data_IF_696372374952
#
_entry.id   IF_696372374952
#
_cell.length_a   1.000
_cell.length_b   1.000
_cell.length_c   1.000
_cell.angle_alpha   90.00
_cell.angle_beta   90.00
_cell.angle_gamma   90.00
#
_symmetry.space_group_name_H-M   'P 1'
#
loop_
_entity.id
_entity.type
_entity.pdbx_description
1 polymer ?
#
# COMPACT_ATOMS: atom_id res chain seq x y z
N UNK A 1 -16.78 -3.36 10.61
CA UNK A 1 -15.86 -3.82 9.80
C UNK A 1 -15.24 -2.45 9.17
N UNK A 2 -14.34 -1.84 9.42
CA UNK A 2 -13.75 -0.60 9.34
C UNK A 2 -13.15 -0.72 7.59
N UNK A 3 -13.87 -0.03 7.14
CA UNK A 3 -13.52 0.18 5.47
C UNK A 3 -11.48 0.76 5.33
N UNK A 4 -11.48 -0.18 4.50
CA UNK A 4 -10.09 0.44 4.35
C UNK A 4 -9.54 0.98 3.27
N UNK A 5 -10.46 1.27 2.50
CA UNK A 5 -10.75 2.38 1.36
C UNK A 5 -11.42 3.64 2.07
N UNK A 6 -11.20 5.07 2.73
CA UNK A 6 -12.06 6.18 2.63
C UNK A 6 -12.47 7.03 1.06
N UNK A 7 -13.08 6.79 0.74
CA UNK A 7 -13.58 7.35 -0.28
C UNK A 7 -14.29 8.70 -0.08
N UNK A 8 -14.82 9.25 0.78
CA UNK A 8 -14.98 10.22 1.31
C UNK A 8 -13.42 11.32 1.77
N UNK A 9 -12.78 10.87 2.68
CA UNK A 9 -11.38 11.22 2.48
C UNK A 9 -10.82 11.66 1.48
N UNK A 10 -10.70 10.46 -0.08
CA UNK A 10 -9.91 10.58 -0.77
C UNK A 10 -10.26 11.64 -2.04
N UNK A 11 -11.24 11.36 -1.95
CA UNK A 11 -12.42 12.69 -2.78
C UNK A 11 -12.27 14.36 -2.36
N UNK A 12 -11.92 14.07 -1.06
CA UNK A 12 -12.12 15.37 -0.46
C UNK A 12 -10.54 15.64 -0.31
N UNK A 13 -9.58 15.29 -0.43
CA UNK A 13 -8.35 15.59 -0.57
C UNK A 13 -7.68 16.03 -2.12
N UNK A 14 -8.86 15.29 -3.02
CA UNK A 14 -8.92 15.63 -4.52
C UNK A 14 -9.76 16.89 -4.57
N UNK A 15 -10.42 17.74 -3.60
CA UNK A 15 -11.45 18.74 -4.10
C UNK A 15 -12.31 18.72 -4.76
N UNK A 16 -13.09 16.87 -4.35
CA UNK A 16 -14.40 16.45 -5.33
C UNK A 16 -13.88 16.11 -6.69
N UNK A 17 -12.46 16.35 -7.39
CA UNK A 17 -12.33 15.75 -9.26
C UNK A 17 -12.22 14.08 -8.93
N UNK A 18 -13.39 13.77 -9.61
CA UNK A 18 -13.81 12.83 -9.64
C UNK A 18 -12.61 11.79 -11.04
N UNK A 19 -12.40 12.78 -12.07
CA UNK A 19 -11.30 11.94 -12.98
C UNK A 19 -9.87 12.18 -12.54
N UNK A 20 -9.90 12.50 -11.61
CA UNK A 20 -8.18 12.30 -11.08
C UNK A 20 -8.45 11.68 -10.18
N UNK A 21 -9.52 11.55 -9.53
CA UNK A 21 -9.53 10.25 -8.41
C UNK A 21 -9.31 9.14 -9.42
N UNK A 22 -10.17 8.76 -10.36
CA UNK A 22 -10.15 7.98 -11.46
C UNK A 22 -8.49 7.61 -12.12
N UNK A 23 -7.98 8.40 -12.45
CA UNK A 23 -6.65 8.24 -12.70
C UNK A 23 -5.57 7.84 -11.76
N UNK A 24 -5.74 8.23 -10.36
CA UNK A 24 -4.82 8.10 -9.44
C UNK A 24 -4.75 6.87 -8.96
N UNK A 25 -6.27 6.25 -8.70
CA UNK A 25 -6.47 4.57 -8.44
C UNK A 25 -6.21 3.84 -9.84
N UNK A 26 -6.65 4.10 -10.97
CA UNK A 26 -6.03 3.29 -11.84
C UNK A 26 -4.61 3.18 -11.53
N UNK A 27 -3.34 4.16 -11.47
CA UNK A 27 -2.32 4.09 -11.29
C UNK A 27 -1.88 3.54 -10.01
N UNK A 28 -2.06 3.65 -8.83
CA UNK A 28 -2.19 2.74 -8.00
C UNK A 28 -2.00 1.53 -7.90
N UNK A 29 -3.18 1.29 -8.60
CA UNK A 29 -4.06 -0.69 -8.96
C UNK A 29 -2.61 -1.43 -9.76
N UNK A 30 -2.71 -0.70 -10.87
CA UNK A 30 -1.65 -1.11 -11.89
C UNK A 30 -0.04 -1.18 -11.06
N UNK A 31 0.13 -0.29 -10.41
CA UNK A 31 1.70 -0.15 -9.67
C UNK A 31 1.83 -0.65 -8.69
N UNK A 32 0.78 -0.80 -7.96
CA UNK A 32 1.06 -1.72 -6.34
C UNK A 32 1.41 -3.39 -6.39
N UNK A 33 0.82 -3.95 -7.02
CA UNK A 33 1.54 -5.33 -7.24
C UNK A 33 3.03 -5.88 -7.47
N UNK A 34 3.55 -5.09 -8.54
CA UNK A 34 4.48 -5.11 -8.74
C UNK A 34 5.88 -4.17 -7.84
N UNK A 35 5.40 -3.66 -7.06
CA UNK A 35 5.75 -3.13 -5.83
C UNK A 35 5.84 -4.31 -4.81
N UNK A 36 4.91 -4.70 -4.35
CA UNK A 36 4.75 -5.61 -3.44
C UNK A 36 5.76 -6.90 -4.07
N UNK A 37 5.54 -7.49 -5.50
CA UNK A 37 6.57 -8.25 -5.63
C UNK A 37 8.04 -7.90 -5.20
N UNK A 38 8.27 -6.73 -6.03
CA UNK A 38 9.53 -6.33 -5.51
C UNK A 38 10.48 -6.40 -4.40
N UNK A 39 9.17 -5.97 -3.56
CA UNK A 39 9.02 -6.25 -1.99
C UNK A 39 9.72 -7.77 -1.44
N UNK A 40 8.90 -8.72 -2.08
CA UNK A 40 8.46 -10.33 -2.26
C UNK A 40 10.35 -10.73 -2.47
N UNK A 41 10.69 -10.06 -3.46
CA UNK A 41 11.98 -10.71 -4.06
C UNK A 41 13.18 -9.77 -3.28
N UNK A 42 13.04 -8.89 -2.44
CA UNK A 42 13.87 -8.45 -1.30
C UNK A 42 13.95 -9.28 -0.47
N UNK A 43 12.67 -9.65 0.03
CA UNK A 43 12.79 -10.25 1.36
C UNK A 43 13.09 -11.53 1.23
N UNK A 44 12.89 -12.26 0.39
CA UNK A 44 13.35 -13.98 0.03
C UNK A 44 15.13 -14.17 -0.25
N UNK A 45 15.45 -12.33 -1.44
CA UNK A 45 17.14 -12.67 -0.59
C UNK A 45 17.62 -11.86 0.17
N UNK A 46 17.11 -11.82 1.57
CA UNK A 46 17.52 -11.27 2.56
C UNK A 46 18.29 -10.09 2.09
N UNK A 47 17.73 -9.30 1.36
CA UNK A 47 18.21 -7.99 1.50
C UNK A 47 17.01 -6.70 1.95
N UNK A 48 17.55 -6.72 3.78
CA UNK A 48 16.86 -5.94 4.18
C UNK A 48 16.87 -4.48 3.73
N UNK A 49 17.94 -3.74 3.48
CA UNK A 49 18.20 -2.49 2.89
C UNK A 49 17.34 -2.07 1.88
N UNK A 50 17.05 -3.10 0.71
CA UNK A 50 16.11 -2.91 -0.50
C UNK A 50 14.65 -3.20 0.00
N UNK A 51 14.32 -4.18 0.75
CA UNK A 51 13.28 -4.25 1.59
C UNK A 51 12.56 -2.84 2.13
N UNK A 52 13.45 -2.37 2.99
CA UNK A 52 13.21 -0.68 3.74
C UNK A 52 12.80 0.29 2.70
N UNK A 53 13.66 0.59 1.84
CA UNK A 53 13.44 1.29 0.66
C UNK A 53 12.11 1.27 0.15
N UNK A 54 11.57 -0.21 -0.37
CA UNK A 54 10.38 -0.52 -1.06
C UNK A 54 9.31 -0.38 -0.30
N UNK A 55 9.30 -0.69 0.94
CA UNK A 55 8.29 -0.37 2.12
C UNK A 55 7.97 1.47 2.35
N UNK A 56 8.86 1.64 2.22
CA UNK A 56 9.33 3.14 2.00
C UNK A 56 8.20 3.89 0.82
N UNK A 57 8.40 3.39 -0.06
CA UNK A 57 7.61 3.73 -1.49
C UNK A 57 6.48 3.54 -1.58
N UNK A 58 6.29 2.03 -0.59
CA UNK A 58 4.59 1.50 -0.74
C UNK A 58 4.24 2.50 0.62
N UNK A 59 4.56 2.98 1.15
CA UNK A 59 4.10 4.00 2.34
C UNK A 59 3.05 5.42 1.78
N UNK A 60 4.48 5.80 0.60
CA UNK A 60 3.97 6.72 0.16
C UNK A 60 2.68 6.78 -0.65
N UNK A 61 3.13 5.77 -1.59
CA UNK A 61 1.80 5.35 -2.61
C UNK A 61 0.57 5.71 -2.09
N UNK A 62 0.27 4.46 -1.03
CA UNK A 62 -0.43 4.26 -0.11
C UNK A 62 -1.44 5.46 0.40
N UNK A 63 -0.42 6.41 0.79
CA UNK A 63 -0.97 7.76 1.66
C UNK A 63 -1.44 8.70 0.32
N UNK A 64 -1.30 8.43 -0.69
CA UNK A 64 -2.43 9.41 -1.86
C UNK A 64 -3.74 8.84 -1.98
N UNK A 65 -3.71 7.57 -2.24
CA UNK A 65 -4.94 7.00 -1.47
C UNK A 65 -5.94 6.76 -0.57
N UNK A 66 -5.13 7.32 0.57
CA UNK A 66 -5.41 7.23 1.67
C UNK A 66 -5.96 5.92 2.45
N UNK A 67 -5.49 5.30 2.39
CA UNK A 67 -4.89 3.53 3.02
C UNK A 67 -4.46 3.67 3.85
N UNK A 68 -4.97 4.19 4.89
CA UNK A 68 -4.00 4.43 6.52
C UNK A 68 -3.87 3.31 6.89
N UNK A 69 -4.50 2.49 7.12
CA UNK A 69 -3.82 0.74 7.45
C UNK A 69 -2.97 0.46 6.23
N UNK A 70 -2.92 0.47 5.59
CA UNK A 70 -1.41 0.02 4.70
C UNK A 70 -0.68 1.11 4.69
N UNK A 71 -0.95 2.48 5.02
CA UNK A 71 0.49 3.04 5.05
C UNK A 71 1.26 2.59 6.66
N UNK A 72 0.41 2.36 7.50
CA UNK A 72 1.11 1.54 9.11
C UNK A 72 1.44 0.45 8.83
N UNK A 73 0.59 -0.26 7.85
CA UNK A 73 2.00 -1.59 7.41
C UNK A 73 3.31 -1.35 6.96
N UNK A 74 3.24 -0.41 6.00
CA UNK A 74 4.34 -0.16 5.18
C UNK A 74 5.17 0.29 6.25
N UNK A 75 4.69 1.12 7.25
CA UNK A 75 5.61 2.58 7.90
C UNK A 75 6.33 0.95 9.05
N UNK A 76 5.68 0.16 9.25
CA UNK A 76 5.73 -1.12 10.20
C UNK A 76 6.95 -1.82 9.54
N UNK A 77 6.96 -2.32 8.11
CA UNK A 77 8.03 -2.81 7.06
C UNK A 77 9.12 -1.99 6.99
N UNK A 78 8.89 -0.83 6.65
CA UNK A 78 10.34 -0.09 6.90
C UNK A 78 10.78 0.44 7.99
N UNK A 79 10.31 0.27 9.44
CA UNK A 79 11.17 0.70 10.48
C UNK A 79 11.74 -1.07 10.93
N UNK A 80 10.66 -2.33 10.46
CA UNK A 80 11.16 -3.59 11.04
C UNK A 80 12.58 -4.16 10.00
N UNK A 81 12.72 -3.52 8.59
CA UNK A 81 13.44 -4.07 7.85
C UNK A 81 14.98 -3.30 8.03
N UNK A 82 14.91 -1.59 8.51
CA UNK A 82 15.76 -0.85 8.98
C UNK A 82 16.33 -1.41 10.32
N UNK A 83 15.60 -2.40 11.02
CA UNK A 83 16.66 -2.75 11.90
C UNK A 83 16.69 -4.22 12.40
N UNK A 84 16.56 -4.96 10.61
CA UNK A 84 17.50 -6.29 10.36
C UNK A 84 16.75 -7.41 10.99
N UNK A 85 14.75 -6.64 11.22
CA UNK A 85 13.92 -7.73 11.50
C UNK A 85 13.41 -8.69 10.69
N UNK A 86 14.00 -9.69 10.06
CA UNK A 86 13.36 -10.14 9.18
C UNK A 86 11.81 -10.44 9.45
N UNK A 87 11.57 -11.33 10.29
CA UNK A 87 11.01 -11.98 11.18
C UNK A 87 9.07 -11.41 11.18
N UNK A 88 9.56 -10.19 11.65
CA UNK A 88 8.64 -9.06 11.73
C UNK A 88 8.15 -8.28 10.76
N UNK A 89 9.32 -8.37 9.71
CA UNK A 89 8.83 -7.43 8.58
C UNK A 89 8.01 -8.56 7.81
N UNK A 90 8.85 -10.06 7.52
CA UNK A 90 7.81 -11.02 6.58
C UNK A 90 6.44 -10.91 7.13
N UNK A 91 6.28 -10.73 8.77
CA UNK A 91 4.96 -11.31 9.04
C UNK A 91 3.70 -9.57 8.35
N UNK A 92 4.63 -8.13 8.73
CA UNK A 92 4.23 -7.40 8.38
C UNK A 92 3.52 -7.38 6.76
N UNK A 93 4.58 -8.03 6.26
CA UNK A 93 4.26 -7.81 4.48
C UNK A 93 2.77 -8.58 3.96
N UNK A 94 3.35 -9.94 4.88
CA UNK A 94 1.83 -11.09 4.78
C UNK A 94 0.32 -10.54 5.30
N UNK A 95 0.54 -9.69 6.20
CA UNK A 95 -0.76 -8.57 6.27
C UNK A 95 -0.58 -7.45 5.35
N UNK A 96 -0.14 -6.57 5.12
CA UNK A 96 0.35 -5.60 3.99
C UNK A 96 -0.64 -6.01 2.35
N UNK A 97 -0.34 -7.51 2.25
CA UNK A 97 -0.82 -8.06 0.94
C UNK A 97 -2.06 -8.13 1.09
N UNK A 98 -3.08 -8.94 2.11
CA UNK A 98 -3.91 -9.38 2.29
C UNK A 98 -4.77 -7.93 2.01
N UNK A 99 -4.78 -7.00 3.37
CA UNK A 99 -5.12 -5.74 3.18
C UNK A 99 -5.25 -4.89 1.90
N UNK A 100 -3.96 -4.92 0.98
CA UNK A 100 -3.98 -4.45 -0.07
C UNK A 100 -4.78 -5.21 -1.12
N UNK A 101 -5.48 -6.57 -1.18
CA UNK A 101 -6.18 -6.85 -2.09
C UNK A 101 -7.59 -6.51 -1.64
N UNK A 102 -8.20 -6.93 -0.23
CA UNK A 102 -9.00 -5.59 0.01
C UNK A 102 -9.51 -4.48 0.00
N UNK A 103 -8.44 -3.55 0.16
CA UNK A 103 -8.36 -2.70 -0.75
C UNK A 103 -8.58 -2.31 -2.43
N UNK A 104 -8.09 -3.23 -3.46
CA UNK A 104 -8.40 -3.50 -4.23
C UNK A 104 -9.46 -3.58 -4.59
N UNK A 105 -10.00 -4.37 -3.89
CA UNK A 105 -11.72 -4.36 -4.01
C UNK A 105 -12.90 -3.48 -3.72
N UNK A 106 -12.26 -2.62 -3.09
CA UNK A 106 -12.93 -1.58 -2.46
C UNK A 106 -12.78 -0.32 -3.55
N UNK A 107 -11.83 -0.39 -4.08
CA UNK A 107 -11.64 0.59 -5.12
C UNK A 107 -11.92 0.50 -6.82
N UNK A 108 -11.95 -1.13 -7.28
CA UNK A 108 -13.02 -1.14 -8.20
C UNK A 108 -14.35 -1.06 -8.04
N UNK A 109 -14.81 -1.07 -6.53
CA UNK A 109 -16.67 -1.07 -6.62
C UNK A 109 -16.45 0.98 -6.53
N UNK A 110 -15.69 1.53 -6.46
CA UNK A 110 -15.87 3.40 -6.49
C UNK A 110 -15.40 3.61 -8.28
N UNK A 111 -14.64 2.63 -8.52
CA UNK A 111 -14.66 3.35 -9.76
C UNK A 111 -15.69 2.56 -10.49
N UNK A 112 -16.30 1.91 -10.59
CA UNK A 112 -17.75 1.11 -11.15
C UNK A 112 -18.60 1.02 -11.13
N UNK A 113 -19.07 1.97 -9.67
CA UNK A 113 -20.04 2.79 -8.54
C UNK A 113 -20.64 4.28 -9.88
#
# INVERSE_FOLDING_TARGET
MTAIFNETQFLQSLAGDRELALELLGAFMDDSPERVTSLKEALDADDMGKASRLAHSLKGMCGVVRTDILVSLALGMENAAKNGDKAKTVALFTDFKSNLTAAHDEMHKFING
#
